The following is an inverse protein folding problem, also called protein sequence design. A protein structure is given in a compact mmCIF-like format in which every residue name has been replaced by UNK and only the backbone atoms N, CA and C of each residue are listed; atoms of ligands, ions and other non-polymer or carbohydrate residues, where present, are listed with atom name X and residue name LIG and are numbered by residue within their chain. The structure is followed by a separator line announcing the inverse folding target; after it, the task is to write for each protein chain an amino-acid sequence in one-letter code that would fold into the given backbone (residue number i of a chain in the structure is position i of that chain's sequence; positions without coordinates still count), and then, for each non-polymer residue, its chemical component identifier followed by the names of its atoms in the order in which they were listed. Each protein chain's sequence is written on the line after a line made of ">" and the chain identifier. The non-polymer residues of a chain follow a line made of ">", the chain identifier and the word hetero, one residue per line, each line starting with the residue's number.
data_IF_454088090226
#
_entry.id   IF_454088090226
#
_cell.length_a   1.000
_cell.length_b   1.000
_cell.length_c   1.000
_cell.angle_alpha   90.00
_cell.angle_beta   90.00
_cell.angle_gamma   90.00
#
_symmetry.space_group_name_H-M   'P 1'
#
loop_
_entity.id
_entity.type
_entity.pdbx_description
1 polymer ?
#
# COMPACT_ATOMS: atom_id res chain seq x y z
N UNK A 1 -19.24 5.92 16.54
CA UNK A 1 -18.31 5.11 17.07
C UNK A 1 -17.81 6.00 18.74
N UNK A 2 -18.40 4.89 19.80
CA UNK A 2 -17.49 5.14 20.93
C UNK A 2 -16.58 5.85 21.26
N UNK A 3 -16.06 6.24 21.97
CA UNK A 3 -14.61 7.14 21.87
C UNK A 3 -13.66 6.60 22.27
N UNK A 4 -14.14 5.63 23.20
CA UNK A 4 -13.03 4.60 23.59
C UNK A 4 -12.59 3.42 22.20
N UNK A 5 -13.41 2.89 21.60
CA UNK A 5 -13.14 2.23 20.43
C UNK A 5 -12.69 3.05 19.18
N UNK A 6 -12.56 4.64 19.40
CA UNK A 6 -11.91 5.16 18.50
C UNK A 6 -10.00 5.09 18.92
N UNK A 7 -10.23 5.95 19.82
CA UNK A 7 -8.88 5.83 20.71
C UNK A 7 -7.90 4.08 20.62
N UNK A 8 -8.45 3.59 21.12
CA UNK A 8 -8.04 2.38 20.68
C UNK A 8 -7.63 1.82 19.01
N UNK A 9 -8.21 2.07 18.24
CA UNK A 9 -8.09 2.60 16.37
C UNK A 9 -7.04 3.74 16.34
N UNK A 10 -6.55 4.62 17.07
CA UNK A 10 -5.90 5.56 17.02
C UNK A 10 -6.70 6.69 16.17
N UNK A 11 -7.73 6.42 15.93
CA UNK A 11 -8.53 7.65 14.74
C UNK A 11 -9.14 8.75 15.17
N UNK A 12 -8.63 9.72 14.35
CA UNK A 12 -9.70 11.19 14.80
C UNK A 12 -11.44 11.25 14.41
N UNK A 13 -11.92 11.88 14.47
CA UNK A 13 -13.29 12.57 13.92
C UNK A 13 -13.06 12.87 12.24
N UNK A 14 -13.51 12.17 11.15
CA UNK A 14 -12.70 12.71 9.84
C UNK A 14 -12.24 11.54 9.36
N UNK A 15 -11.62 10.96 9.66
CA UNK A 15 -10.43 10.05 9.62
C UNK A 15 -11.24 8.90 8.78
N UNK A 16 -10.69 8.39 7.96
CA UNK A 16 -11.08 7.23 6.99
C UNK A 16 -11.12 5.29 7.58
N UNK A 17 -12.26 4.84 7.54
CA UNK A 17 -11.84 3.47 7.94
C UNK A 17 -12.01 2.69 7.19
N UNK A 18 -11.25 1.58 7.28
CA UNK A 18 -11.74 0.47 6.49
C UNK A 18 -12.70 -1.09 7.03
N UNK A 19 -13.42 -0.92 6.08
CA UNK A 19 -14.56 -2.04 6.97
C UNK A 19 -14.81 -2.97 6.29
N UNK A 20 -14.82 -4.68 6.55
CA UNK A 20 -15.32 -6.01 6.24
C UNK A 20 -15.98 -6.83 7.08
N UNK A 21 -16.83 -7.53 6.62
CA UNK A 21 -17.74 -8.20 6.93
C UNK A 21 -17.14 -9.80 7.09
N UNK A 22 -16.82 -10.39 8.26
CA UNK A 22 -16.34 -11.95 8.15
C UNK A 22 -17.07 -12.49 9.51
N UNK A 23 -17.59 -13.62 8.75
CA UNK A 23 -18.68 -14.24 9.90
C UNK A 23 -19.57 -13.48 10.30
N UNK A 24 -20.09 -12.73 9.85
CA UNK A 24 -21.43 -12.10 10.00
C UNK A 24 -21.03 -10.63 11.11
N UNK A 25 -19.56 -10.48 11.63
CA UNK A 25 -19.01 -9.20 12.27
C UNK A 25 -18.99 -8.31 11.21
N UNK A 26 -19.08 -7.23 11.70
CA UNK A 26 -18.23 -6.03 10.87
C UNK A 26 -16.89 -5.59 11.60
N UNK A 27 -15.85 -5.83 10.79
CA UNK A 27 -14.38 -5.35 11.27
C UNK A 27 -13.69 -3.94 11.08
N UNK A 28 -13.38 -2.89 11.85
CA UNK A 28 -13.18 -1.61 11.29
C UNK A 28 -11.77 -1.74 11.64
N UNK A 29 -10.97 -0.82 10.76
CA UNK A 29 -9.43 -1.27 10.47
C UNK A 29 -9.11 0.19 10.35
N UNK A 30 -8.31 1.04 11.27
CA UNK A 30 -7.40 2.14 10.49
C UNK A 30 -6.97 1.90 9.56
N UNK A 31 -6.53 3.13 8.64
CA UNK A 31 -5.75 3.17 7.53
C UNK A 31 -4.28 2.45 7.75
N UNK A 32 -3.61 2.67 8.76
CA UNK A 32 -2.31 1.96 8.66
C UNK A 32 -2.34 0.69 9.20
N UNK A 33 -3.56 -0.18 9.61
CA UNK A 33 -3.49 -1.10 9.98
C UNK A 33 -4.13 -2.15 8.71
N UNK A 34 -4.98 -1.66 8.01
CA UNK A 34 -5.30 -2.15 7.01
C UNK A 34 -3.77 -1.82 5.78
N UNK A 35 -2.93 -1.07 5.93
CA UNK A 35 -1.79 -1.17 4.98
C UNK A 35 -0.81 -2.21 5.80
N UNK A 36 -0.59 -2.47 7.16
CA UNK A 36 0.26 -3.00 7.30
C UNK A 36 -0.32 -4.89 7.07
N UNK A 37 -1.90 -4.66 7.35
CA UNK A 37 -2.20 -6.67 6.66
C UNK A 37 -1.77 -6.28 5.32
N UNK A 38 -2.00 -5.79 4.59
CA UNK A 38 -1.35 -5.88 2.94
C UNK A 38 -0.17 -5.91 2.72
N UNK A 39 0.78 -5.52 3.55
CA UNK A 39 1.67 -5.52 3.72
C UNK A 39 2.39 -6.58 4.41
N UNK A 40 1.88 -7.62 5.12
CA UNK A 40 1.92 -8.89 5.46
C UNK A 40 1.53 -9.93 5.04
N UNK A 41 0.55 -9.82 3.81
CA UNK A 41 -0.36 -10.58 3.19
C UNK A 41 1.15 -10.61 1.61
N UNK A 42 1.52 -9.82 1.36
CA UNK A 42 2.55 -9.54 0.40
C UNK A 42 3.75 -10.41 0.66
N UNK A 43 4.44 -10.28 1.87
CA UNK A 43 5.28 -10.90 2.41
C UNK A 43 5.16 -12.18 2.30
N UNK A 44 4.29 -12.32 2.24
CA UNK A 44 4.05 -14.15 1.70
C UNK A 44 4.93 -14.56 0.47
N UNK A 45 4.81 -13.88 -0.43
CA UNK A 45 5.35 -13.92 -1.71
C UNK A 45 6.67 -13.45 -1.85
N UNK A 46 7.17 -12.23 -1.29
CA UNK A 46 8.46 -11.50 -1.25
C UNK A 46 9.46 -11.85 -0.52
N UNK A 47 10.35 -11.63 -0.71
CA UNK A 47 11.47 -11.90 0.48
C UNK A 47 11.88 -10.62 0.85
N UNK A 48 12.17 -10.47 2.12
CA UNK A 48 12.08 -9.55 3.32
C UNK A 48 13.71 -8.71 2.61
N UNK A 49 14.38 -9.47 2.12
CA UNK A 49 15.53 -8.58 1.90
C UNK A 49 15.17 -8.00 0.18
N UNK A 50 13.93 -7.86 -0.55
CA UNK A 50 14.21 -7.44 -1.42
C UNK A 50 13.22 -6.26 -1.61
N UNK A 51 13.74 -5.05 -1.97
CA UNK A 51 13.19 -3.96 -2.15
C UNK A 51 12.29 -3.33 -3.61
N UNK A 52 10.86 -4.51 -3.60
CA UNK A 52 9.99 -4.23 -4.90
C UNK A 52 9.84 -2.88 -5.14
N UNK A 53 9.86 -1.81 -4.26
CA UNK A 53 9.59 -0.09 -5.22
C UNK A 53 11.13 0.03 -5.59
N UNK A 54 11.71 -0.20 -4.97
CA UNK A 54 13.08 0.14 -5.65
C UNK A 54 13.68 -0.46 -7.38
N UNK A 55 12.98 -2.08 -7.31
CA UNK A 55 12.88 -2.60 -8.51
C UNK A 55 12.33 -2.03 -9.47
N UNK A 56 11.00 -1.96 -9.40
CA UNK A 56 9.82 -1.06 -9.87
C UNK A 56 10.68 0.15 -10.31
N UNK A 57 11.04 1.26 -9.05
CA UNK A 57 11.80 2.19 -9.87
C UNK A 57 12.53 2.47 -10.74
N UNK A 58 13.74 1.37 -10.85
CA UNK A 58 14.90 1.27 -11.55
C UNK A 58 14.12 0.88 -12.92
N UNK A 59 13.66 -0.25 -13.34
CA UNK A 59 12.79 -0.31 -14.03
C UNK A 59 12.13 0.15 -14.71
N UNK A 60 11.50 1.55 -14.00
CA UNK A 60 10.55 2.31 -14.67
C UNK A 60 12.02 3.91 -15.61
N UNK A 61 12.45 4.06 -14.50
CA UNK A 61 13.50 4.86 -15.00
C UNK A 61 13.94 4.30 -16.25
N UNK A 62 14.85 3.35 -16.53
CA UNK A 62 15.19 2.45 -17.53
C UNK A 62 14.81 2.51 -18.56
N UNK A 63 13.15 2.18 -18.43
CA UNK A 63 12.10 2.48 -19.35
C UNK A 63 12.16 3.60 -19.82
N UNK A 64 11.92 4.93 -19.52
CA UNK A 64 12.09 6.44 -19.56
C UNK A 64 13.01 6.28 -20.67
N UNK A 65 13.87 6.31 -20.14
CA UNK A 65 15.62 6.30 -20.59
C UNK A 65 15.65 5.93 -22.25
N UNK A 66 15.41 4.77 -22.48
CA UNK A 66 14.99 3.90 -23.79
C UNK A 66 14.04 4.72 -24.62
N UNK A 67 13.07 5.07 -23.68
CA UNK A 67 11.88 6.37 -24.84
C UNK A 67 12.72 6.95 -25.13
N UNK A 68 13.16 7.93 -24.57
CA UNK A 68 13.84 9.34 -24.65
C UNK A 68 15.13 9.28 -25.69
N UNK A 69 15.92 7.93 -25.55
CA UNK A 69 16.99 7.60 -26.67
C UNK A 69 16.10 7.37 -28.09
N UNK A 70 15.28 6.29 -28.08
CA UNK A 70 14.18 6.38 -29.28
C UNK A 70 13.60 7.87 -29.83
N UNK A 71 13.57 8.25 -28.99
CA UNK A 71 12.48 9.68 -29.56
C UNK A 71 13.34 10.72 -30.24
N UNK A 72 14.89 10.65 -29.99
CA UNK A 72 15.96 11.63 -29.97
C UNK A 72 16.50 10.63 -31.49
N UNK A 73 16.44 10.06 -31.79
CA UNK A 73 16.60 8.76 -33.03
C UNK A 73 16.16 8.86 -33.98
N UNK A 74 14.80 9.10 -33.72
CA UNK A 74 13.69 9.27 -34.31
C UNK A 74 13.76 10.56 -34.96
N UNK A 75 14.31 11.75 -34.60
CA UNK A 75 13.76 13.18 -34.65
C UNK A 75 15.17 13.54 -35.73
#
# INVERSE_FOLDING_TARGET
>A
MPADLRAALGVQPGDQLFGEIVDGELRLMSRDTSVRKAQELVRKYVPDEVGLVDELLAERHAEVEREDAQARESA
#
